data_IF_314284497971
#
_entry.id   IF_314284497971
#
_cell.length_a   1.000
_cell.length_b   1.000
_cell.length_c   1.000
_cell.angle_alpha   90.00
_cell.angle_beta   90.00
_cell.angle_gamma   90.00
#
_symmetry.space_group_name_H-M   'P 1'
#
loop_
_entity.id
_entity.type
_entity.pdbx_description
1 polymer ?
#
# COMPACT_ATOMS: atom_id res chain seq x y z
N UNK A 1 -17.02 6.58 -35.53
CA UNK A 1 -17.47 6.01 -34.17
C UNK A 1 -16.25 4.77 -34.20
N UNK A 2 -15.99 4.08 -35.11
CA UNK A 2 -15.08 2.79 -34.90
C UNK A 2 -13.63 3.67 -34.90
N UNK A 3 -12.84 4.27 -35.35
CA UNK A 3 -12.05 4.87 -35.17
C UNK A 3 -11.70 5.44 -33.80
N UNK A 4 -12.29 6.27 -33.19
CA UNK A 4 -12.87 6.94 -31.84
C UNK A 4 -12.40 5.78 -30.89
N UNK A 5 -13.71 4.67 -31.21
CA UNK A 5 -13.27 3.22 -30.01
C UNK A 5 -12.34 3.07 -30.10
N UNK A 6 -11.69 2.46 -31.38
CA UNK A 6 -10.19 2.05 -31.62
C UNK A 6 -8.88 2.92 -30.50
N UNK A 7 -9.48 3.88 -30.84
CA UNK A 7 -8.21 5.00 -30.25
C UNK A 7 -8.58 5.26 -28.43
N UNK A 8 -9.41 5.14 -28.13
CA UNK A 8 -9.92 4.91 -26.91
C UNK A 8 -9.80 3.69 -25.98
N UNK A 9 -10.16 2.89 -26.75
CA UNK A 9 -9.37 1.55 -26.38
C UNK A 9 -7.92 1.04 -25.96
N UNK A 10 -7.49 1.60 -27.49
CA UNK A 10 -5.71 1.63 -27.15
C UNK A 10 -5.29 2.58 -26.07
N UNK A 11 -5.70 4.20 -26.02
CA UNK A 11 -5.38 4.87 -25.07
C UNK A 11 -5.91 4.27 -23.50
N UNK A 12 -7.09 3.87 -22.96
CA UNK A 12 -7.25 3.63 -21.87
C UNK A 12 -6.63 2.16 -21.27
N UNK A 13 -6.17 1.03 -22.25
CA UNK A 13 -5.33 -0.05 -21.97
C UNK A 13 -3.87 0.68 -21.67
N UNK A 14 -3.45 1.43 -22.58
CA UNK A 14 -2.22 1.84 -22.32
C UNK A 14 -1.97 3.06 -20.78
N UNK A 15 -3.27 3.72 -20.80
CA UNK A 15 -3.98 4.45 -18.95
C UNK A 15 -3.59 3.53 -17.98
N UNK A 16 -4.64 2.06 -18.03
CA UNK A 16 -4.75 1.90 -17.10
C UNK A 16 -4.15 0.60 -16.94
N UNK A 17 -2.81 0.16 -17.71
CA UNK A 17 -1.36 -0.80 -17.35
C UNK A 17 -0.39 -0.14 -17.24
N UNK A 18 -0.26 0.94 -17.44
CA UNK A 18 1.18 1.45 -17.81
C UNK A 18 1.43 2.47 -17.24
N UNK A 19 0.24 3.42 -17.65
CA UNK A 19 0.96 4.87 -16.67
C UNK A 19 0.11 5.08 -15.20
N UNK A 20 -1.17 4.45 -15.10
CA UNK A 20 -1.60 3.98 -13.91
C UNK A 20 -0.56 3.55 -12.42
N UNK A 21 -0.48 2.40 -12.68
CA UNK A 21 0.70 1.74 -11.93
C UNK A 21 1.82 2.25 -11.71
N UNK A 22 2.59 2.86 -12.82
CA UNK A 22 3.83 4.19 -12.84
C UNK A 22 3.79 5.16 -11.75
N UNK A 23 2.25 5.55 -11.88
CA UNK A 23 2.03 6.63 -10.86
C UNK A 23 1.77 6.37 -9.49
N UNK A 24 1.01 5.15 -9.04
CA UNK A 24 0.52 4.93 -8.24
C UNK A 24 1.59 3.96 -7.45
N UNK A 25 2.99 3.53 -8.22
CA UNK A 25 4.12 2.64 -7.73
C UNK A 25 3.72 1.63 -6.56
N UNK A 26 4.14 0.29 -6.81
CA UNK A 26 3.94 -0.85 -6.39
C UNK A 26 3.07 -0.55 -5.72
N UNK A 27 1.42 -0.48 -5.25
CA UNK A 27 0.57 -1.23 -4.84
C UNK A 27 0.66 -1.23 -3.06
N UNK A 28 1.32 -0.28 -2.43
CA UNK A 28 0.94 -0.18 -1.12
C UNK A 28 2.08 -0.84 -0.25
N UNK A 29 2.46 -2.01 -1.21
CA UNK A 29 3.22 -3.49 -0.29
C UNK A 29 2.27 -4.30 0.44
N UNK A 30 0.93 -3.33 0.21
CA UNK A 30 0.21 -4.67 1.09
C UNK A 30 -0.74 -5.81 0.85
N UNK A 31 -0.56 -6.95 1.35
CA UNK A 31 -0.63 -8.04 1.57
C UNK A 31 -2.49 -8.24 1.21
N UNK A 32 -2.58 -8.82 0.40
CA UNK A 32 -3.96 -8.76 -0.43
C UNK A 32 -4.95 -10.25 0.68
N UNK A 33 -4.07 -10.48 1.03
CA UNK A 33 -4.74 -11.45 2.56
C UNK A 33 -5.04 -10.79 3.54
N UNK A 34 -4.66 -9.32 3.82
CA UNK A 34 -5.00 -8.46 5.06
C UNK A 34 -6.30 -7.56 4.70
N UNK A 35 -6.00 -7.47 3.48
CA UNK A 35 -7.63 -6.38 2.87
C UNK A 35 -8.46 -7.66 2.93
N UNK A 36 -8.91 -8.61 2.93
CA UNK A 36 -9.63 -9.69 2.59
C UNK A 36 -10.13 -10.02 4.23
N UNK A 37 -8.71 -10.05 5.15
CA UNK A 37 -9.27 -10.10 6.50
C UNK A 37 -9.78 -9.03 6.80
N UNK A 38 -9.53 -7.63 6.58
CA UNK A 38 -9.84 -6.66 7.54
C UNK A 38 -11.70 -6.30 6.59
N UNK A 39 -11.65 -6.82 5.66
CA UNK A 39 -13.23 -6.67 4.74
C UNK A 39 -13.94 -7.97 5.79
N UNK A 40 -13.91 -8.81 6.24
CA UNK A 40 -14.43 -9.77 6.91
C UNK A 40 -14.40 -9.38 8.42
N UNK A 41 -13.39 -8.93 9.01
CA UNK A 41 -13.72 -8.24 10.33
C UNK A 41 -14.85 -6.69 10.39
N UNK A 42 -14.60 -6.14 9.56
CA UNK A 42 -14.85 -4.68 9.33
C UNK A 42 -16.79 -5.08 8.42
N UNK A 43 -16.73 -6.42 7.87
CA UNK A 43 -17.91 -6.66 7.56
C UNK A 43 -18.95 -7.34 8.50
N UNK A 44 -17.97 -7.98 9.92
CA UNK A 44 -18.98 -8.53 10.90
C UNK A 44 -19.13 -7.76 11.82
N UNK A 45 -18.26 -6.73 12.47
CA UNK A 45 -18.63 -5.63 13.40
C UNK A 45 -19.33 -4.56 12.92
N UNK A 46 -19.47 -4.05 11.76
CA UNK A 46 -20.27 -3.30 11.37
C UNK A 46 -21.06 -2.97 10.25
N UNK A 47 -21.20 -4.01 9.50
CA UNK A 47 -21.96 -5.06 8.37
C UNK A 47 -21.31 -3.97 6.59
N UNK A 48 -22.39 -3.50 6.43
CA UNK A 48 -21.88 -3.02 4.87
C UNK A 48 -20.86 -1.88 5.42
N UNK A 49 -21.18 -0.91 6.10
CA UNK A 49 -20.52 0.03 6.36
C UNK A 49 -18.60 -0.26 6.43
N UNK A 50 -18.72 -1.32 6.92
CA UNK A 50 -17.45 -1.98 7.63
C UNK A 50 -16.87 -2.44 6.53
N UNK A 51 -17.80 -3.33 5.41
CA UNK A 51 -17.19 -3.61 4.28
C UNK A 51 -16.18 -2.71 3.55
N UNK A 52 -17.10 -1.79 3.13
CA UNK A 52 -17.05 -0.48 2.71
C UNK A 52 -16.02 0.43 2.85
N UNK A 53 -15.94 0.34 4.77
CA UNK A 53 -14.65 1.12 4.65
C UNK A 53 -13.49 0.52 5.11
N UNK A 54 -13.27 -0.84 5.29
CA UNK A 54 -12.55 -1.95 5.26
C UNK A 54 -10.47 -1.52 4.28
N UNK A 55 -10.59 -1.34 2.77
CA UNK A 55 -9.66 -1.03 2.03
C UNK A 55 -9.05 0.36 2.67
N UNK A 56 -9.97 1.79 2.70
CA UNK A 56 -9.63 3.02 3.14
C UNK A 56 -8.64 2.57 4.34
N UNK A 57 -9.53 2.50 5.36
CA UNK A 57 -8.87 2.41 6.42
C UNK A 57 -7.56 1.08 6.80
N UNK A 58 -7.62 -0.27 6.14
CA UNK A 58 -6.50 -0.46 6.04
C UNK A 58 -5.35 0.17 5.61
N UNK A 59 -5.45 0.93 4.09
CA UNK A 59 -4.62 1.35 3.48
C UNK A 59 -4.01 2.74 4.48
N UNK A 60 -5.00 3.18 5.32
CA UNK A 60 -4.07 4.35 5.91
C UNK A 60 -3.75 3.67 7.53
N UNK A 61 -3.95 2.49 8.20
CA UNK A 61 -3.55 1.88 9.15
C UNK A 61 -1.87 1.12 8.50
N UNK A 62 -1.80 0.57 6.90
CA UNK A 62 -0.29 0.50 6.90
C UNK A 62 0.51 1.37 6.85
N UNK A 63 0.13 2.59 6.26
CA UNK A 63 1.02 3.83 5.77
C UNK A 63 1.26 4.07 6.87
N UNK A 64 0.53 4.62 8.10
CA UNK A 64 0.95 4.94 9.91
C UNK A 64 1.75 4.15 10.44
N UNK A 65 1.36 2.78 10.52
CA UNK A 65 2.77 1.74 10.91
C UNK A 65 3.94 1.56 10.15
N UNK A 66 3.99 1.86 9.07
CA UNK A 66 4.95 2.13 8.18
C UNK A 66 6.07 3.36 8.25
N UNK A 67 5.20 4.48 8.95
CA UNK A 67 5.86 5.88 8.92
C UNK A 67 6.46 5.45 10.84
N UNK A 68 5.36 5.04 12.02
CA UNK A 68 6.27 4.43 13.03
C UNK A 68 7.31 3.42 13.02
N UNK A 69 7.41 2.88 12.04
CA UNK A 69 8.63 1.64 12.16
C UNK A 69 9.44 2.32 11.40
N UNK A 70 9.76 3.32 10.42
CA UNK A 70 10.59 3.79 10.25
C UNK A 70 10.82 4.72 11.28
N UNK A 71 10.09 5.56 12.34
CA UNK A 71 10.87 6.21 13.38
C UNK A 71 11.00 5.48 14.45
N UNK A 72 10.41 4.39 14.66
CA UNK A 72 11.27 3.31 15.66
C UNK A 72 13.00 2.74 15.42
N UNK A 73 13.14 2.86 13.97
CA UNK A 73 14.37 2.28 13.85
C UNK A 73 15.02 3.21 13.57
N UNK A 74 14.88 4.21 12.92
CA UNK A 74 15.83 5.69 13.31
C UNK A 74 15.90 6.02 14.59
N UNK A 75 15.14 5.70 15.88
CA UNK A 75 15.29 6.51 16.91
C UNK A 75 16.58 5.98 17.82
N UNK A 76 17.08 6.96 18.67
CA UNK A 76 18.50 6.57 19.45
C UNK A 76 18.22 5.16 20.12
N UNK A 77 17.65 4.66 20.08
CA UNK A 77 17.56 3.49 21.19
C UNK A 77 17.60 2.21 20.29
N UNK A 78 17.87 2.45 18.90
CA UNK A 78 18.00 0.60 17.85
C UNK A 78 19.62 0.99 17.17
N UNK A 79 20.02 2.12 17.45
CA UNK A 79 21.17 2.72 17.00
C UNK A 79 22.30 2.31 18.20
N UNK A 80 21.75 2.52 19.69
CA UNK A 80 22.82 2.31 20.49
C UNK A 80 22.95 0.85 20.99
N UNK A 81 21.70 -0.07 20.48
CA UNK A 81 22.31 -1.56 20.46
C UNK A 81 22.85 -2.21 19.92
N UNK A 82 23.04 -1.52 18.37
CA UNK A 82 23.42 -2.12 17.49
C UNK A 82 24.94 -2.47 17.39
N UNK A 83 25.62 -3.77 17.46
CA UNK A 83 27.03 -4.19 17.96
C UNK A 83 28.23 -3.30 17.35
N UNK A 84 29.21 -3.38 18.11
CA UNK A 84 30.25 -2.68 17.58
C UNK A 84 31.08 -3.25 16.84
N UNK A 85 30.62 -3.52 15.39
CA UNK A 85 31.22 -3.74 14.06
C UNK A 85 30.46 -3.51 12.74
N UNK A 86 29.21 -3.45 13.07
CA UNK A 86 28.28 -3.11 11.34
C UNK A 86 28.66 -1.91 10.72
N UNK A 87 29.63 -0.96 11.32
CA UNK A 87 30.52 -0.10 10.85
C UNK A 87 31.67 -0.30 9.68
N UNK A 88 31.32 -0.55 8.50
CA UNK A 88 32.50 -1.30 7.24
C UNK A 88 31.58 -1.60 6.49
N UNK A 89 31.30 -1.64 5.02
CA UNK A 89 32.65 -1.07 4.29
C UNK A 89 32.30 0.38 3.60
N UNK A 90 33.18 1.29 3.53
CA UNK A 90 33.62 2.53 2.75
C UNK A 90 32.44 2.56 1.53
#
# INVERSE_FOLDING_TARGET
LLVVAVVFTVGQFVEGNFITPRIVGDTLGLPAVVIMLAVLVGGTLFGFLGMLLAVPVTAALAVFLGDLRDLYLKSAFYEAEAPPGAGGEA
#
